data_IF_445464432485
#
_entry.id   IF_445464432485
#
_cell.length_a   1.000
_cell.length_b   1.000
_cell.length_c   1.000
_cell.angle_alpha   90.00
_cell.angle_beta   90.00
_cell.angle_gamma   90.00
#
_symmetry.space_group_name_H-M   'P 1'
#
loop_
_entity.id
_entity.type
_entity.pdbx_description
1 polymer ?
#
# COMPACT_ATOMS: atom_id res chain seq x y z
N UNK A 1 15.26 -10.44 -20.69
CA UNK A 1 15.21 -9.99 -21.37
C UNK A 1 15.18 -8.46 -20.05
N UNK A 2 16.24 -7.45 -20.40
CA UNK A 2 16.31 -6.34 -19.39
C UNK A 2 15.44 -5.66 -19.38
N UNK A 3 14.28 -5.77 -18.21
CA UNK A 3 13.18 -4.62 -18.89
C UNK A 3 13.45 -3.21 -18.13
N UNK A 4 13.91 -2.36 -18.85
CA UNK A 4 14.35 -1.23 -19.55
C UNK A 4 13.33 -0.40 -18.38
N UNK A 5 12.83 0.74 -18.12
CA UNK A 5 12.72 1.94 -17.45
C UNK A 5 11.09 2.02 -18.23
N UNK A 6 11.11 1.45 -19.45
CA UNK A 6 10.07 2.38 -20.42
C UNK A 6 8.53 2.29 -19.99
N UNK A 7 7.78 0.93 -19.16
CA UNK A 7 6.60 1.22 -18.84
C UNK A 7 6.19 1.82 -18.00
N UNK A 8 7.29 2.68 -16.56
CA UNK A 8 7.01 3.24 -15.27
C UNK A 8 7.34 4.69 -16.07
N UNK A 9 7.41 4.77 -17.38
CA UNK A 9 7.90 6.26 -17.88
C UNK A 9 5.98 6.84 -18.76
N UNK A 10 5.55 5.72 -18.91
CA UNK A 10 4.36 5.88 -19.74
C UNK A 10 3.34 5.98 -18.70
N UNK A 11 3.14 4.62 -18.14
CA UNK A 11 2.00 4.57 -16.89
C UNK A 11 1.98 4.97 -15.85
N UNK A 12 1.24 5.65 -14.89
CA UNK A 12 0.78 5.77 -13.50
C UNK A 12 0.22 5.04 -12.67
N UNK A 13 -0.28 3.38 -13.26
CA UNK A 13 -0.74 2.32 -12.80
C UNK A 13 -0.47 0.86 -12.74
N UNK A 14 0.23 -0.26 -12.24
CA UNK A 14 0.63 -1.03 -12.56
C UNK A 14 0.06 -2.54 -11.52
N UNK A 15 0.05 -3.73 -12.26
CA UNK A 15 -0.29 -5.14 -11.74
C UNK A 15 1.23 -5.70 -11.88
N UNK A 16 1.24 -6.64 -10.45
CA UNK A 16 2.68 -7.17 -10.07
C UNK A 16 2.28 -8.42 -9.61
N UNK A 17 1.97 -9.95 -10.69
CA UNK A 17 1.80 -11.03 -10.75
C UNK A 17 3.19 -11.78 -10.88
N UNK A 18 3.98 -11.35 -10.61
CA UNK A 18 6.05 -11.75 -10.50
C UNK A 18 6.34 -11.01 -11.64
N UNK A 19 5.30 -10.59 -12.66
CA UNK A 19 6.07 -9.48 -13.81
C UNK A 19 5.25 -8.20 -13.64
N UNK A 20 6.14 -6.92 -13.95
CA UNK A 20 5.51 -5.94 -14.00
C UNK A 20 4.12 -5.81 -15.95
N UNK A 21 2.93 -5.05 -15.12
CA UNK A 21 2.16 -5.22 -16.29
C UNK A 21 1.41 -3.72 -16.26
N UNK A 22 1.94 -2.44 -17.15
CA UNK A 22 1.22 -1.84 -17.29
C UNK A 22 -0.63 -1.40 -17.34
N UNK A 23 -1.56 -0.70 -16.54
CA UNK A 23 -2.71 -0.52 -16.37
C UNK A 23 -3.34 0.38 -17.26
N UNK A 24 -3.55 0.46 -18.47
CA UNK A 24 -3.98 1.08 -19.91
C UNK A 24 -5.30 2.16 -19.28
N UNK A 25 -6.28 1.54 -18.81
CA UNK A 25 -7.57 1.92 -18.65
C UNK A 25 -7.78 1.94 -17.22
N UNK A 26 -7.75 2.73 -16.48
CA UNK A 26 -7.95 3.09 -14.88
C UNK A 26 -9.53 3.33 -14.89
N UNK A 27 -10.20 2.44 -13.99
CA UNK A 27 -11.48 2.70 -13.11
C UNK A 27 -11.07 3.61 -12.22
N UNK A 28 -10.52 4.65 -11.79
CA UNK A 28 -10.40 4.92 -10.43
C UNK A 28 -12.10 5.63 -10.26
N UNK A 29 -12.56 5.17 -8.49
CA UNK A 29 -13.74 5.43 -7.90
C UNK A 29 -13.49 6.99 -7.99
N UNK A 30 -14.62 7.14 -7.81
CA UNK A 30 -15.25 8.85 -8.24
C UNK A 30 -14.75 9.51 -6.51
N UNK A 31 -14.74 10.96 -6.89
CA UNK A 31 -14.25 11.54 -5.42
C UNK A 31 -15.91 11.25 -4.87
N UNK A 32 -16.73 11.81 -5.35
CA UNK A 32 -18.43 11.64 -4.61
C UNK A 32 -19.07 9.69 -4.45
N UNK A 33 -18.13 9.18 -4.90
CA UNK A 33 -18.56 8.02 -4.26
C UNK A 33 -18.02 7.18 -3.35
N UNK A 34 -16.67 8.02 -2.78
CA UNK A 34 -16.30 7.84 -1.54
C UNK A 34 -17.07 8.51 0.26
N UNK A 35 -17.99 7.97 0.05
CA UNK A 35 -18.85 8.59 1.55
C UNK A 35 -18.57 7.96 2.97
N UNK A 36 -18.60 8.46 4.35
CA UNK A 36 -18.05 8.30 5.02
C UNK A 36 -16.17 8.16 5.39
N UNK A 37 -15.98 7.70 6.59
CA UNK A 37 -14.64 7.55 6.90
C UNK A 37 -13.87 9.05 6.48
N UNK A 38 -14.60 10.13 6.52
CA UNK A 38 -13.29 11.26 6.08
C UNK A 38 -12.23 11.72 6.65
N UNK A 39 -12.23 11.88 8.23
CA UNK A 39 -11.07 11.76 8.47
C UNK A 39 -9.59 10.57 8.53
N UNK A 40 -9.99 9.33 8.33
CA UNK A 40 -9.24 8.70 7.95
C UNK A 40 -8.99 8.82 6.19
N UNK A 41 -9.79 8.98 5.85
CA UNK A 41 -9.56 9.50 4.32
C UNK A 41 -8.20 10.76 4.18
N UNK A 42 -9.00 11.44 4.82
CA UNK A 42 -7.90 13.06 5.05
C UNK A 42 -6.40 12.80 5.06
N UNK A 43 -6.38 11.78 6.63
CA UNK A 43 -5.19 11.13 6.85
C UNK A 43 -4.31 10.36 5.90
N UNK A 44 -4.84 9.40 5.29
CA UNK A 44 -4.25 8.92 4.25
C UNK A 44 -4.20 9.66 3.05
N UNK A 45 -4.71 10.39 2.71
CA UNK A 45 -4.06 11.56 1.34
C UNK A 45 -3.06 12.71 2.05
N UNK A 46 -3.24 12.74 2.98
CA UNK A 46 -2.22 13.69 3.55
C UNK A 46 -1.20 13.01 3.94
N UNK A 47 -1.36 11.86 4.16
CA UNK A 47 0.06 10.95 4.36
C UNK A 47 0.66 10.67 3.12
N UNK A 48 0.21 10.37 2.21
CA UNK A 48 0.35 10.43 0.69
C UNK A 48 0.90 11.36 -0.02
N UNK A 49 0.66 12.85 -0.03
CA UNK A 49 1.20 13.47 -0.62
C UNK A 49 1.93 13.76 0.35
N UNK A 50 2.64 13.82 1.76
CA UNK A 50 3.82 14.02 2.04
C UNK A 50 4.79 12.97 1.35
N UNK A 51 4.55 11.87 1.16
CA UNK A 51 4.95 10.80 0.53
C UNK A 51 5.77 11.51 -1.10
N UNK A 52 4.45 11.66 -1.64
CA UNK A 52 5.04 11.97 -3.20
C UNK A 52 5.74 13.63 -3.17
N UNK A 53 5.57 14.31 -2.01
CA UNK A 53 6.67 15.41 -2.26
C UNK A 53 7.71 15.33 -1.73
N UNK A 54 8.25 13.94 -1.36
CA UNK A 54 9.66 13.59 -1.07
C UNK A 54 9.81 14.27 0.88
N UNK A 55 8.59 14.12 1.46
CA UNK A 55 8.75 14.17 2.85
C UNK A 55 8.51 12.43 3.41
N UNK A 56 8.95 12.79 4.88
CA UNK A 56 8.66 11.14 5.48
C UNK A 56 7.56 11.04 5.32
N UNK A 57 6.85 9.90 5.31
CA UNK A 57 5.51 9.25 5.33
C UNK A 57 5.97 7.99 5.71
N UNK A 58 4.53 6.93 6.24
CA UNK A 58 4.13 6.31 7.19
C UNK A 58 3.64 5.14 6.19
N UNK A 59 4.18 3.86 6.48
CA UNK A 59 3.52 2.66 5.76
C UNK A 59 2.16 2.53 6.35
N UNK A 60 1.27 2.78 5.46
CA UNK A 60 -0.18 2.37 6.09
C UNK A 60 -0.82 1.04 6.04
N UNK A 61 -1.47 0.82 6.98
CA UNK A 61 -2.84 -0.13 7.18
C UNK A 61 -4.19 0.16 7.19
N UNK A 62 -5.01 0.05 6.17
CA UNK A 62 -6.62 -0.31 6.59
C UNK A 62 -7.08 -1.32 7.01
N UNK A 63 -7.38 -0.87 8.05
CA UNK A 63 -8.40 -2.60 8.43
C UNK A 63 -9.63 -2.00 8.84
N UNK A 64 -10.43 -3.32 9.13
CA UNK A 64 -12.03 -2.74 9.11
C UNK A 64 -12.60 -3.83 8.53
N UNK A 65 -14.45 -3.57 8.74
CA UNK A 65 -15.17 -4.92 7.63
C UNK A 65 -14.90 -4.46 6.74
N UNK A 66 -15.33 -5.60 5.90
CA UNK A 66 -15.08 -5.79 4.29
C UNK A 66 -16.62 -4.73 3.69
N UNK A 67 -16.19 -4.37 2.89
CA UNK A 67 -17.22 -3.34 2.32
C UNK A 67 -17.40 -1.65 2.40
N UNK A 68 -16.38 -1.36 3.28
CA UNK A 68 -16.20 0.02 4.14
C UNK A 68 -15.25 0.47 2.99
N UNK A 69 -14.94 0.12 2.22
CA UNK A 69 -14.60 1.50 1.06
C UNK A 69 -12.67 1.46 1.20
N UNK A 70 -12.21 0.73 1.84
CA UNK A 70 -10.49 0.52 2.48
C UNK A 70 -9.97 0.62 1.22
N UNK A 71 -10.20 -0.33 0.22
CA UNK A 71 -9.48 -0.56 -1.24
C UNK A 71 -9.71 0.52 -2.13
N UNK A 72 -11.32 1.02 -2.16
CA UNK A 72 -11.32 2.60 -2.81
C UNK A 72 -10.84 3.55 -2.54
N UNK A 73 -10.24 3.85 -1.58
CA UNK A 73 -10.02 4.80 -0.77
C UNK A 73 -8.47 4.70 -1.02
N UNK A 74 -7.69 3.67 -1.05
CA UNK A 74 -6.15 3.26 -1.66
C UNK A 74 -6.17 3.91 -2.89
N UNK A 75 -7.22 3.34 -3.81
CA UNK A 75 -7.04 3.43 -5.25
C UNK A 75 -7.53 4.89 -5.41
N UNK A 76 -8.27 5.75 -5.22
CA UNK A 76 -8.45 6.71 -4.89
C UNK A 76 -7.01 8.25 -4.42
N UNK A 77 -5.96 7.91 -4.55
CA UNK A 77 -4.82 8.18 -4.30
C UNK A 77 -4.05 8.76 -5.62
N UNK A 78 -4.46 8.01 -6.58
CA UNK A 78 -3.91 7.98 -8.21
C UNK A 78 -4.93 9.18 -8.64
N UNK A 79 -6.06 9.77 -7.97
CA UNK A 79 -6.03 11.56 -8.41
C UNK A 79 -4.91 12.21 -8.10
N UNK A 80 -4.36 11.75 -6.99
CA UNK A 80 -3.03 12.91 -6.49
C UNK A 80 -1.78 13.13 -7.52
N UNK A 81 -1.76 14.22 -7.83
CA UNK A 81 -0.79 14.59 -9.16
C UNK A 81 0.38 14.03 -8.08
N UNK A 82 1.19 13.09 -9.83
CA UNK A 82 2.48 12.58 -9.86
C UNK A 82 2.44 11.20 -8.83
N UNK A 83 1.22 10.57 -8.28
CA UNK A 83 0.73 9.73 -8.14
C UNK A 83 1.15 8.12 -8.60
N UNK A 84 1.95 7.11 -8.59
CA UNK A 84 1.84 6.26 -8.88
C UNK A 84 2.02 5.02 -8.22
N UNK A 85 1.02 3.69 -8.72
CA UNK A 85 0.81 2.57 -8.29
C UNK A 85 1.14 1.49 -8.72
N UNK A 86 1.52 0.63 -8.01
CA UNK A 86 1.70 -0.56 -8.05
C UNK A 86 0.87 -2.08 -7.16
N UNK A 87 -0.29 -2.32 -7.91
CA UNK A 87 -1.07 -3.26 -7.23
C UNK A 87 -0.49 -4.32 -7.23
N UNK A 88 -0.12 -5.19 -5.89
CA UNK A 88 0.65 -6.42 -6.01
C UNK A 88 -0.47 -7.22 -6.04
N UNK A 89 -0.55 -8.86 -6.78
CA UNK A 89 -1.10 -9.87 -6.28
C UNK A 89 -0.69 -10.48 -5.08
N UNK A 90 -1.40 -11.33 -4.76
CA UNK A 90 -1.12 -11.86 -3.21
C UNK A 90 -0.19 -13.20 -3.57
N UNK A 91 -0.55 -14.10 -4.37
CA UNK A 91 0.98 -15.01 -4.96
C UNK A 91 2.09 -14.64 -5.35
N UNK A 92 2.19 -13.16 -5.88
CA UNK A 92 3.76 -12.59 -6.38
C UNK A 92 4.43 -11.82 -5.12
N UNK A 93 3.85 -11.92 -3.61
CA UNK A 93 4.86 -11.77 -2.91
C UNK A 93 5.88 -12.29 -2.35
N UNK A 94 6.07 -13.57 -2.56
CA UNK A 94 7.50 -14.24 -2.78
C UNK A 94 8.50 -13.31 -3.50
N UNK A 95 8.22 -12.92 -4.69
CA UNK A 95 9.08 -12.17 -5.37
C UNK A 95 8.91 -10.44 -5.25
N UNK A 96 8.47 -9.98 -3.88
CA UNK A 96 7.96 -8.37 -3.62
C UNK A 96 9.94 -7.87 -3.32
N UNK A 97 10.59 -8.87 -2.82
CA UNK A 97 12.29 -7.91 -3.08
C UNK A 97 12.40 -7.53 -4.44
N UNK A 98 12.12 -8.31 -5.33
CA UNK A 98 13.07 -8.03 -6.74
C UNK A 98 12.15 -7.13 -7.74
N UNK A 99 10.63 -7.02 -7.29
CA UNK A 99 9.99 -5.61 -7.72
C UNK A 99 10.60 -4.11 -6.77
N UNK A 100 10.82 -4.37 -5.35
CA UNK A 100 11.21 -3.43 -4.75
C UNK A 100 12.90 -2.78 -5.21
N UNK A 101 13.21 -4.06 -5.07
CA UNK A 101 15.04 -3.36 -5.75
C UNK A 101 14.85 -2.70 -7.27
N UNK A 102 14.10 -3.11 -8.15
CA UNK A 102 13.63 -2.67 -9.40
C UNK A 102 12.91 -1.35 -9.18
N UNK A 103 12.13 -0.97 -8.56
CA UNK A 103 11.10 0.19 -8.46
C UNK A 103 12.74 1.52 -7.84
N UNK A 104 13.14 1.06 -6.75
CA UNK A 104 14.65 1.68 -6.08
C UNK A 104 15.34 2.21 -6.86
N UNK A 105 15.57 1.60 -8.20
CA UNK A 105 16.52 2.67 -9.11
C UNK A 105 15.71 3.27 -10.30
N UNK A 106 14.15 3.48 -9.88
CA UNK A 106 13.52 4.43 -10.81
C UNK A 106 13.21 6.05 -10.02
N UNK A 107 13.58 6.82 -10.92
CA UNK A 107 13.12 8.21 -10.43
C UNK A 107 12.37 8.88 -10.26
N UNK A 108 10.96 7.51 -9.90
CA UNK A 108 9.64 8.33 -9.12
C UNK A 108 9.23 7.32 -8.18
N UNK A 109 8.10 7.71 -7.54
CA UNK A 109 7.41 7.76 -6.45
C UNK A 109 6.27 6.61 -6.78
N UNK A 110 6.45 5.72 -5.90
CA UNK A 110 5.49 4.77 -6.19
C UNK A 110 4.79 3.83 -4.85
N UNK A 111 3.38 3.97 -4.80
CA UNK A 111 2.53 3.55 -3.67
C UNK A 111 2.39 1.65 -4.46
N UNK A 112 2.57 1.06 -3.72
CA UNK A 112 2.38 -0.29 -3.01
C UNK A 112 1.51 -0.96 -3.03
N UNK A 113 0.55 -1.48 -3.43
CA UNK A 113 -0.69 -1.50 -3.28
C UNK A 113 -0.80 -2.91 -2.41
N UNK A 114 -1.51 -3.40 -1.55
CA UNK A 114 -1.71 -4.69 -1.31
C UNK A 114 -2.64 -4.69 -0.47
N UNK A 115 -4.01 -5.39 -1.76
CA UNK A 115 -5.31 -5.46 -0.92
C UNK A 115 -5.62 -6.77 -0.20
N UNK A 116 -6.61 -6.67 0.44
CA UNK A 116 -7.36 -7.37 1.27
C UNK A 116 -6.18 -8.62 1.53
N UNK A 117 -4.88 -8.37 2.48
CA UNK A 117 -4.03 -9.13 3.23
C UNK A 117 -4.48 -10.06 4.35
N UNK A 118 -4.39 -10.96 4.32
CA UNK A 118 -4.32 -11.75 5.57
C UNK A 118 -3.09 -11.36 6.68
N UNK A 119 -3.52 -11.02 7.80
CA UNK A 119 -2.43 -11.58 8.53
C UNK A 119 -2.37 -11.89 9.55
N UNK A 120 -2.77 -13.34 9.14
CA UNK A 120 -2.67 -14.78 10.02
C UNK A 120 -1.27 -14.61 10.36
N UNK A 121 -0.79 -15.02 11.22
CA UNK A 121 0.50 -15.63 11.70
C UNK A 121 0.71 -16.84 11.18
N UNK A 122 -0.01 -17.83 10.44
CA UNK A 122 0.10 -18.76 9.69
C UNK A 122 0.34 -18.65 8.25
N UNK A 123 -0.36 -17.49 7.93
CA UNK A 123 -0.07 -17.11 6.50
C UNK A 123 1.07 -16.72 5.90
N UNK A 124 1.47 -17.92 5.12
CA UNK A 124 2.97 -17.16 4.43
C UNK A 124 3.18 -15.73 3.96
N UNK A 125 2.07 -15.02 3.33
CA UNK A 125 1.72 -13.81 2.59
C UNK A 125 2.34 -12.72 4.09
N UNK A 126 1.72 -12.96 4.92
CA UNK A 126 2.22 -12.04 6.32
C UNK A 126 3.58 -12.18 6.65
N UNK A 127 4.25 -13.73 6.63
CA UNK A 127 5.61 -13.74 7.00
C UNK A 127 6.50 -13.30 5.81
N UNK A 128 6.53 -12.98 4.74
CA UNK A 128 6.73 -12.09 3.52
C UNK A 128 6.77 -11.11 3.69
N UNK A 129 5.59 -10.17 4.19
CA UNK A 129 5.57 -8.51 4.43
C UNK A 129 6.19 -8.45 5.77
N UNK A 130 6.26 -8.90 7.08
CA UNK A 130 7.20 -9.02 8.37
C UNK A 130 8.55 -8.78 7.75
N UNK A 131 9.18 -10.14 7.02
CA UNK A 131 10.37 -10.16 6.64
C UNK A 131 11.29 -9.25 6.14
N UNK A 132 9.92 -8.91 5.16
CA UNK A 132 10.35 -7.16 4.07
C UNK A 132 10.31 -5.90 4.76
N UNK A 133 9.77 -5.61 6.10
CA UNK A 133 9.31 -4.69 7.01
C UNK A 133 10.68 -4.45 7.86
N UNK A 134 10.73 -6.11 8.45
CA UNK A 134 11.85 -6.59 9.77
C UNK A 134 12.93 -6.95 9.71
N UNK A 135 13.04 -7.46 8.49
CA UNK A 135 14.26 -8.32 8.53
C UNK A 135 15.41 -7.86 7.40
N UNK A 136 15.37 -6.69 6.46
CA UNK A 136 16.40 -5.96 6.19
C UNK A 136 17.11 -4.82 6.70
N UNK A 137 18.53 -4.74 7.02
CA UNK A 137 18.76 -3.51 7.63
C UNK A 137 18.67 -2.35 6.51
N UNK A 138 18.23 -2.49 5.14
CA UNK A 138 17.88 -1.54 4.83
C UNK A 138 16.74 -0.72 4.46
N UNK A 139 15.46 -1.57 5.03
CA UNK A 139 14.43 -1.70 4.76
C UNK A 139 13.47 -1.46 3.45
N UNK A 140 11.85 -1.02 3.37
CA UNK A 140 11.71 -0.58 1.86
C UNK A 140 11.87 0.66 1.33
N UNK A 141 12.80 1.04 -0.28
CA UNK A 141 13.01 1.70 -0.63
C UNK A 141 12.39 3.55 -0.10
N UNK A 142 13.01 3.80 -0.02
CA UNK A 142 12.63 5.86 0.37
C UNK A 142 11.84 6.13 -1.15
N UNK A 143 11.64 5.57 -1.90
CA UNK A 143 10.84 6.10 -2.90
C UNK A 143 9.63 5.20 -3.16
N UNK A 144 9.36 3.96 -2.00
CA UNK A 144 8.29 3.08 -2.11
C UNK A 144 6.94 3.31 -0.79
N UNK A 145 6.31 3.65 -1.15
CA UNK A 145 5.42 3.95 0.30
C UNK A 145 4.12 2.34 0.15
N UNK A 146 4.35 1.59 1.32
CA UNK A 146 3.58 1.03 1.29
C UNK A 146 1.62 0.83 1.67
N UNK A 147 1.39 0.20 1.32
CA UNK A 147 0.01 0.67 1.20
C UNK A 147 -1.17 -0.59 1.46
N UNK A 148 -1.54 -0.98 2.72
CA UNK A 148 -2.15 -2.58 2.42
C UNK A 148 -3.55 -2.57 2.91
N UNK A 149 -4.77 -3.09 3.16
CA UNK A 149 -6.07 -3.22 3.27
C UNK A 149 -6.25 -4.74 4.07
N UNK A 150 -6.78 -4.78 4.96
CA UNK A 150 -7.22 -5.80 5.76
C UNK A 150 -8.52 -5.67 6.20
N UNK A 151 -9.11 -6.85 6.07
CA UNK A 151 -10.54 -6.89 6.84
C UNK A 151 -10.77 -7.83 8.41
N UNK A 152 -9.45 -8.31 8.65
CA UNK A 152 -9.64 -8.75 10.44
C UNK A 152 -9.37 -7.66 11.31
N UNK A 153 -10.21 -7.32 12.30
CA UNK A 153 -10.07 -6.39 13.57
C UNK A 153 -9.15 -7.16 14.37
N UNK A 154 -8.38 -8.14 14.31
CA UNK A 154 -7.59 -9.20 15.61
C UNK A 154 -5.97 -8.36 15.49
N UNK A 155 -5.51 -7.53 14.33
CA UNK A 155 -4.42 -7.59 14.47
C UNK A 155 -3.63 -6.69 15.88
N UNK A 156 -4.30 -5.59 16.08
CA UNK A 156 -4.07 -4.88 16.83
C UNK A 156 -3.76 -5.50 18.26
N UNK A 157 -4.08 -6.97 18.84
CA UNK A 157 -3.95 -7.89 19.99
C UNK A 157 -2.60 -8.39 19.78
N UNK A 158 -2.26 -8.80 18.49
CA UNK A 158 -0.98 -9.42 18.11
C UNK A 158 0.37 -8.63 17.89
N UNK A 159 0.66 -7.79 18.00
CA UNK A 159 1.48 -6.89 16.81
C UNK A 159 2.28 -5.78 17.57
N UNK A 160 1.65 -5.74 19.34
CA UNK A 160 2.14 -5.19 20.34
C UNK A 160 1.64 -4.87 21.41
N UNK A 161 2.39 -6.00 22.77
CA UNK A 161 2.38 -5.64 23.97
C UNK A 161 2.35 -4.11 23.58
N UNK A 162 1.23 -3.55 24.49
CA UNK A 162 0.58 -2.43 25.08
C UNK A 162 0.60 -1.38 23.94
N UNK A 163 -0.47 -0.94 23.18
CA UNK A 163 -0.89 0.49 23.07
C UNK A 163 -0.40 1.55 24.18
N UNK A 164 0.45 2.20 23.92
CA UNK A 164 0.59 3.79 24.74
C UNK A 164 -0.71 3.80 25.09
N UNK A 165 -0.89 4.81 26.13
CA UNK A 165 -2.22 5.12 26.84
C UNK A 165 -2.56 6.32 25.89
N UNK A 166 -3.38 6.25 25.35
CA UNK A 166 -3.81 7.49 24.60
C UNK A 166 -4.06 6.94 22.73
N UNK A 167 -3.40 6.12 22.35
CA UNK A 167 -3.63 6.00 21.23
C UNK A 167 -4.87 4.71 21.23
N UNK A 168 -5.95 5.02 20.93
CA UNK A 168 -6.96 4.01 20.50
C UNK A 168 -6.71 3.80 19.34
N UNK A 169 -6.59 2.69 18.84
CA UNK A 169 -6.60 2.45 17.13
C UNK A 169 -7.71 2.65 16.55
N UNK A 170 -7.58 4.13 15.77
CA UNK A 170 -8.61 4.41 14.88
C UNK A 170 -8.97 3.45 13.50
N UNK A 171 -10.02 2.20 14.10
CA UNK A 171 -10.03 1.43 13.35
C UNK A 171 -11.43 1.64 12.12
N UNK A 172 -11.30 0.97 10.84
CA UNK A 172 -11.94 2.08 9.47
C UNK A 172 -13.81 1.70 10.06
N UNK A 173 -13.96 1.35 11.06
CA UNK A 173 -15.31 0.55 11.79
C UNK A 173 -15.42 1.84 12.81
N UNK A 174 -16.01 2.38 12.37
CA UNK A 174 -17.11 3.30 13.24
C UNK A 174 -18.42 3.42 13.43
#
# INVERSE_FOLDING_TARGET
RAHGPWPFALYRAFRFDGEVHPLRALRLPRRDELVGYEAQREALEANARRFLSGKPALHTLLYGARGTGKSTAAKGLLHLPGARMVEVEKGALPRLGALLEQLASLPHRYLLFLDDLSLDPEDEAFHHLKALLEGSLEGPPENVLLLATSNRRHLVRRLGENPLPGEAPEAWDA
#
